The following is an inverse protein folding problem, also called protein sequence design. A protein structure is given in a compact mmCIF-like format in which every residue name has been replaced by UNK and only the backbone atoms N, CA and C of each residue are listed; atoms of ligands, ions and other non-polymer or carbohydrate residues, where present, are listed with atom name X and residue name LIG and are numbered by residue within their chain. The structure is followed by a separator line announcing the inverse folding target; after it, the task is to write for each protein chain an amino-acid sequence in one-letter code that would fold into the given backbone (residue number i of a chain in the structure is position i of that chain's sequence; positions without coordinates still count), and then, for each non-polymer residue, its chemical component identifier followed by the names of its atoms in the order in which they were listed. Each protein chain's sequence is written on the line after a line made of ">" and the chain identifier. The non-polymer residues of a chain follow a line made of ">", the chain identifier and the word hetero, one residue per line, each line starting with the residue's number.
data_IF_044585362781
#
_entry.id   IF_044585362781
#
_cell.length_a   1.000
_cell.length_b   1.000
_cell.length_c   1.000
_cell.angle_alpha   90.00
_cell.angle_beta   90.00
_cell.angle_gamma   90.00
#
_symmetry.space_group_name_H-M   'P 1'
#
loop_
_entity.id
_entity.type
_entity.pdbx_description
1 polymer ?
#
# COMPACT_ATOMS: atom_id res chain seq x y z
N UNK A 1 5.40 13.83 10.20
CA UNK A 1 6.31 12.71 9.99
C UNK A 1 5.33 12.26 8.73
N UNK A 2 5.95 11.65 7.93
CA UNK A 2 5.20 11.16 6.99
C UNK A 2 4.24 9.69 7.20
N UNK A 3 3.52 9.79 7.13
CA UNK A 3 2.47 8.32 7.59
C UNK A 3 2.34 7.22 6.81
N UNK A 4 2.94 7.37 5.61
CA UNK A 4 2.79 5.96 4.61
C UNK A 4 4.16 5.37 4.84
N UNK A 5 5.11 6.03 5.21
CA UNK A 5 6.63 5.47 5.36
C UNK A 5 6.81 5.11 7.21
N UNK A 6 5.82 5.73 7.74
CA UNK A 6 5.21 5.05 9.10
C UNK A 6 4.71 3.56 8.99
N UNK A 7 3.66 3.41 8.06
CA UNK A 7 2.42 2.62 7.70
C UNK A 7 3.65 1.58 7.00
N UNK A 8 4.18 1.82 6.20
CA UNK A 8 5.54 0.56 5.67
C UNK A 8 6.34 -0.07 6.69
N UNK A 9 7.00 1.00 7.63
CA UNK A 9 8.04 0.37 8.16
C UNK A 9 6.96 -0.65 9.77
N UNK A 10 6.36 0.04 10.07
CA UNK A 10 5.55 -0.36 11.89
C UNK A 10 4.39 -1.22 11.53
N UNK A 11 3.83 -1.39 10.38
CA UNK A 11 2.82 -2.34 9.84
C UNK A 11 2.86 -3.62 9.06
N UNK A 12 3.93 -2.72 8.03
CA UNK A 12 4.57 -4.03 7.02
C UNK A 12 5.91 -4.49 7.53
N UNK A 13 7.32 -3.74 7.70
CA UNK A 13 8.49 -4.37 7.71
C UNK A 13 8.75 -5.05 9.25
N UNK A 14 8.20 -4.37 9.89
CA UNK A 14 8.48 -4.89 11.55
C UNK A 14 7.52 -6.40 12.07
N UNK A 15 6.53 -6.23 11.21
CA UNK A 15 5.42 -7.32 11.32
C UNK A 15 5.91 -8.40 10.33
N UNK A 16 5.88 -8.39 9.37
CA UNK A 16 5.77 -9.53 8.04
C UNK A 16 7.58 -9.56 7.47
N UNK A 17 8.24 -8.65 8.33
CA UNK A 17 9.58 -8.60 7.41
C UNK A 17 10.08 -7.52 6.26
N UNK A 18 11.17 -7.32 5.45
CA UNK A 18 11.43 -6.60 4.70
C UNK A 18 10.93 -7.46 3.32
N UNK A 19 10.06 -6.81 2.55
CA UNK A 19 9.40 -7.40 1.56
C UNK A 19 10.54 -7.24 0.54
N UNK A 20 10.31 -7.97 -0.96
CA UNK A 20 11.27 -7.81 -1.79
C UNK A 20 10.85 -6.62 -2.89
N UNK A 21 10.19 -6.07 -2.80
CA UNK A 21 8.96 -5.13 -4.05
C UNK A 21 7.86 -5.12 -3.17
N UNK A 22 7.28 -3.31 -3.31
CA UNK A 22 6.27 -2.56 -3.13
C UNK A 22 5.72 -2.18 -4.06
N UNK A 23 4.28 -2.49 -4.54
CA UNK A 23 3.61 -1.95 -5.58
C UNK A 23 3.06 -0.78 -5.40
N UNK A 24 2.49 0.31 -5.96
CA UNK A 24 2.21 1.13 -5.59
C UNK A 24 1.01 2.44 -7.14
N UNK A 25 0.19 2.81 -6.82
CA UNK A 25 -0.28 3.34 -7.96
C UNK A 25 0.97 4.96 -7.87
N UNK A 26 0.56 6.04 -8.37
CA UNK A 26 1.32 6.90 -8.53
C UNK A 26 0.83 8.25 -7.36
N UNK A 27 -0.01 8.01 -6.64
CA UNK A 27 -0.74 8.68 -5.98
C UNK A 27 0.53 9.82 -4.98
N UNK A 28 0.36 11.33 -4.96
CA UNK A 28 1.54 11.70 -4.26
C UNK A 28 2.11 10.86 -2.57
N UNK A 29 1.27 10.45 -2.22
CA UNK A 29 1.34 9.78 -0.77
C UNK A 29 2.48 8.74 -0.91
N UNK A 30 2.89 7.93 -2.24
CA UNK A 30 3.79 7.28 -2.53
C UNK A 30 4.75 7.55 -2.88
N UNK A 31 4.84 9.21 -3.48
CA UNK A 31 6.21 9.44 -4.46
C UNK A 31 6.54 10.67 -3.88
N UNK A 32 7.18 10.36 -2.25
CA UNK A 32 7.53 11.12 -1.83
C UNK A 32 8.99 10.79 -1.08
N UNK A 33 9.72 12.16 -1.12
CA UNK A 33 11.19 11.78 -0.47
C UNK A 33 11.14 10.86 0.83
N UNK A 34 10.40 10.92 1.59
CA UNK A 34 10.42 10.49 3.11
C UNK A 34 10.57 8.61 2.60
N UNK A 35 9.15 8.48 1.86
CA UNK A 35 8.82 6.99 1.59
C UNK A 35 10.17 6.21 0.74
N UNK A 36 10.71 7.48 -0.39
CA UNK A 36 12.00 7.17 -1.07
C UNK A 36 13.25 6.44 -0.82
N UNK A 37 13.41 7.58 0.64
CA UNK A 37 14.38 7.02 1.57
C UNK A 37 14.03 6.02 2.07
N UNK A 38 12.93 6.02 2.39
CA UNK A 38 12.57 4.51 3.58
C UNK A 38 12.96 3.02 2.99
N UNK A 39 12.49 2.81 1.07
CA UNK A 39 13.04 1.67 0.20
C UNK A 39 13.94 1.91 0.36
N UNK A 40 14.75 2.83 0.01
CA UNK A 40 16.15 2.77 -0.11
C UNK A 40 17.28 1.91 0.30
N UNK A 41 16.58 2.41 2.29
CA UNK A 41 17.10 2.14 3.17
C UNK A 41 17.46 1.08 3.49
N UNK A 42 16.18 0.58 3.08
CA UNK A 42 15.76 -1.40 3.57
C UNK A 42 15.81 -2.26 2.16
N UNK A 43 16.47 -1.92 0.98
CA UNK A 43 16.82 -2.08 -0.59
C UNK A 43 15.30 -2.89 -0.49
N UNK A 44 14.36 -2.13 -0.62
CA UNK A 44 12.54 -2.48 -1.39
C UNK A 44 12.33 -2.11 -2.26
N UNK A 45 12.31 -2.67 -3.23
CA UNK A 45 12.28 -1.97 -5.04
C UNK A 45 11.05 -1.48 -5.05
N UNK A 46 10.79 -0.34 -5.41
CA UNK A 46 9.33 0.61 -5.16
C UNK A 46 8.90 0.57 -6.67
N UNK A 47 7.94 -0.51 -7.29
CA UNK A 47 7.19 -0.12 -8.50
C UNK A 47 6.16 0.67 -8.38
N UNK A 48 6.02 1.82 -9.17
CA UNK A 48 4.95 2.67 -9.15
C UNK A 48 3.82 2.31 -10.93
N UNK A 49 2.73 1.57 -10.21
CA UNK A 49 2.11 1.53 -11.56
C UNK A 49 1.19 2.48 -12.13
N UNK A 50 1.60 1.89 -13.66
CA UNK A 50 1.21 3.04 -14.71
C UNK A 50 -0.30 3.43 -14.48
N UNK A 51 -0.62 4.23 -14.33
CA UNK A 51 -1.94 5.11 -14.62
C UNK A 51 -3.11 4.80 -15.23
N UNK A 52 -2.78 3.55 -16.50
CA UNK A 52 -3.34 2.98 -16.97
C UNK A 52 -3.27 1.37 -16.99
N UNK A 53 -2.92 0.82 -15.72
CA UNK A 53 -2.73 -0.39 -15.93
C UNK A 53 -4.00 -1.59 -15.13
N UNK A 54 -4.99 -1.61 -15.15
CA UNK A 54 -6.02 -2.32 -14.35
C UNK A 54 -5.45 -3.38 -13.66
N UNK A 55 -4.82 -4.09 -14.53
CA UNK A 55 -4.13 -5.47 -14.01
C UNK A 55 -3.22 -5.59 -13.08
N UNK A 56 -2.54 -4.39 -12.65
CA UNK A 56 -1.41 -4.46 -11.42
C UNK A 56 -2.32 -4.03 -10.05
N UNK A 57 -3.65 -3.31 -10.03
CA UNK A 57 -4.54 -2.66 -9.27
C UNK A 57 -5.71 -3.28 -9.05
N UNK A 58 -5.79 -4.36 -9.98
CA UNK A 58 -7.33 -5.15 -9.54
C UNK A 58 -7.12 -5.89 -8.60
N UNK A 59 -6.49 -6.49 -8.13
CA UNK A 59 -6.50 -7.36 -6.92
C UNK A 59 -6.68 -6.19 -5.67
N UNK A 60 -6.15 -5.25 -5.80
CA UNK A 60 -6.46 -4.40 -4.55
C UNK A 60 -7.57 -3.77 -4.40
N UNK A 61 -8.54 -3.04 -5.83
CA UNK A 61 -9.39 -2.68 -6.06
C UNK A 61 -10.70 -4.19 -5.83
N UNK A 62 -10.25 -4.97 -6.04
CA UNK A 62 -11.40 -6.59 -5.43
C UNK A 62 -11.28 -6.58 -3.82
N UNK A 63 -10.05 -6.47 -3.77
CA UNK A 63 -9.85 -6.75 -2.09
C UNK A 63 -10.97 -5.58 -1.58
N UNK A 64 -10.23 -4.49 -1.67
CA UNK A 64 -10.99 -2.83 -0.86
C UNK A 64 -12.36 -3.22 -1.09
N UNK A 65 -13.13 -3.31 -2.56
CA UNK A 65 -14.75 -3.58 -2.63
C UNK A 65 -15.20 -4.85 -1.94
N UNK A 66 -14.87 -5.50 -1.77
CA UNK A 66 -15.19 -7.12 -0.85
C UNK A 66 -15.13 -6.58 0.55
N UNK A 67 -14.13 -5.73 1.12
CA UNK A 67 -13.39 -5.30 2.81
C UNK A 67 -14.74 -4.18 2.76
N UNK A 68 -15.54 -3.17 1.96
CA UNK A 68 -16.36 -2.57 2.07
C UNK A 68 -17.63 -3.29 2.13
N UNK A 69 -17.77 -4.19 1.43
CA UNK A 69 -19.00 -4.59 1.71
C UNK A 69 -19.21 -5.38 2.54
N UNK A 70 -18.39 -6.25 2.93
CA UNK A 70 -18.09 -7.10 4.24
C UNK A 70 -18.29 -5.52 5.86
N UNK A 71 -17.50 -4.67 6.01
CA UNK A 71 -17.86 -3.70 6.83
C UNK A 71 -19.51 -2.89 6.62
N UNK A 72 -19.90 -3.03 5.90
CA UNK A 72 -21.38 -2.16 5.06
C UNK A 72 -22.55 -3.59 6.19
N UNK A 73 -22.05 -4.60 5.73
CA UNK A 73 -22.79 -5.69 6.36
C UNK A 73 -22.91 -5.59 7.91
N UNK A 74 -21.84 -5.62 8.94
CA UNK A 74 -21.39 -5.85 9.77
C UNK A 74 -22.20 -4.22 10.43
N UNK A 75 -22.13 -3.04 10.28
CA UNK A 75 -22.55 -1.65 10.50
C UNK A 75 -23.96 -1.86 10.28
N UNK A 76 -24.60 -2.51 9.40
CA UNK A 76 -25.92 -3.33 9.02
C UNK A 76 -26.65 -3.99 10.14
N UNK A 77 -26.17 -4.84 10.68
CA UNK A 77 -26.64 -5.71 12.05
C UNK A 77 -26.07 -5.19 13.68
N UNK A 78 -25.60 -3.98 13.70
CA UNK A 78 -26.27 -3.37 14.32
C UNK A 78 -27.05 -2.18 14.87
#
# INVERSE_FOLDING_TARGET
>A
MDEVARFIYERIVTRFGCPLEIVTDQGSHFINEVVEALVNKFSIKHRKATTYKPSTNGQVERTNFVLCQILAKDAALQ
#
